data_IF_997363811539
#
_entry.id   IF_997363811539
#
_cell.length_a   1.000
_cell.length_b   1.000
_cell.length_c   1.000
_cell.angle_alpha   90.00
_cell.angle_beta   90.00
_cell.angle_gamma   90.00
#
_symmetry.space_group_name_H-M   'P 1'
#
loop_
_entity.id
_entity.type
_entity.pdbx_description
1 polymer ?
#
# COMPACT_ATOMS: atom_id res chain seq x y z
N UNK A 1 -14.56 -10.40 -19.42
CA UNK A 1 -12.97 -11.17 -18.99
C UNK A 1 -14.25 -12.67 -18.63
N UNK A 2 -12.65 -13.52 -19.06
CA UNK A 2 -13.35 -15.07 -17.96
C UNK A 2 -11.88 -15.99 -17.69
N UNK A 3 -12.34 -16.43 -16.69
CA UNK A 3 -11.16 -17.39 -16.19
C UNK A 3 -10.85 -18.32 -17.51
N UNK A 4 -9.65 -18.62 -17.68
CA UNK A 4 -9.71 -19.61 -18.52
C UNK A 4 -8.62 -20.89 -17.79
N UNK A 5 -7.77 -20.44 -17.20
CA UNK A 5 -7.51 -22.03 -16.51
C UNK A 5 -7.21 -21.49 -15.10
N UNK A 6 -6.99 -22.24 -14.06
CA UNK A 6 -6.43 -22.59 -12.84
C UNK A 6 -4.98 -22.79 -12.93
N UNK A 7 -4.18 -22.67 -12.20
CA UNK A 7 -2.60 -22.72 -12.39
C UNK A 7 -2.38 -24.05 -11.23
N UNK A 8 -1.38 -25.40 -11.24
CA UNK A 8 -1.17 -26.22 -10.12
C UNK A 8 -0.02 -25.48 -9.63
N UNK A 9 0.14 -25.79 -8.03
CA UNK A 9 1.23 -25.58 -7.21
C UNK A 9 1.49 -24.25 -6.55
N UNK A 10 2.10 -23.47 -6.18
CA UNK A 10 2.50 -22.00 -5.22
C UNK A 10 1.99 -21.26 -6.59
N UNK A 11 1.82 -20.43 -6.25
CA UNK A 11 1.64 -18.84 -7.11
C UNK A 11 2.65 -18.12 -7.23
N UNK A 12 3.18 -18.04 -8.13
CA UNK A 12 4.41 -17.03 -8.71
C UNK A 12 4.49 -15.67 -8.28
N UNK A 13 4.45 -15.74 -6.89
CA UNK A 13 4.46 -14.15 -6.37
C UNK A 13 5.07 -13.81 -5.10
N UNK A 14 6.20 -13.49 -4.87
CA UNK A 14 6.76 -12.64 -3.39
C UNK A 14 6.25 -12.09 -2.65
N UNK A 15 5.17 -12.77 -1.84
CA UNK A 15 4.25 -12.62 -0.84
C UNK A 15 4.87 -13.00 0.35
N UNK A 16 3.90 -13.16 1.26
CA UNK A 16 3.87 -13.84 2.34
C UNK A 16 5.13 -14.97 2.89
N UNK A 17 6.04 -15.85 3.81
CA UNK A 17 6.50 -16.70 3.45
C UNK A 17 5.95 -17.73 4.18
N UNK A 18 5.13 -17.71 5.80
CA UNK A 18 4.48 -18.51 6.58
C UNK A 18 3.23 -19.18 5.43
N UNK A 19 3.14 -20.08 6.11
CA UNK A 19 2.09 -21.16 5.19
C UNK A 19 0.75 -20.11 5.67
N UNK A 20 -0.18 -20.09 4.61
CA UNK A 20 -1.73 -19.35 4.38
C UNK A 20 -2.47 -20.79 5.09
N UNK A 21 -2.32 -21.70 4.82
CA UNK A 21 -2.89 -22.61 5.71
C UNK A 21 -3.57 -23.32 6.73
N UNK A 22 -2.00 -22.69 7.93
CA UNK A 22 -2.10 -22.63 8.97
C UNK A 22 -2.74 -21.46 9.63
N UNK A 23 -3.55 -20.54 8.95
CA UNK A 23 -4.25 -19.08 9.11
C UNK A 23 -5.67 -19.97 8.72
N UNK A 24 -5.88 -20.70 7.97
CA UNK A 24 -7.16 -20.65 7.34
C UNK A 24 -7.54 -20.84 6.41
N UNK A 25 -6.38 -20.09 5.57
CA UNK A 25 -6.69 -19.59 4.12
C UNK A 25 -6.06 -20.35 2.60
N UNK A 26 -6.35 -20.28 1.83
CA UNK A 26 -5.83 -21.09 0.86
C UNK A 26 -5.15 -19.95 -0.37
N UNK A 27 -4.43 -20.37 -1.33
CA UNK A 27 -3.47 -19.44 -2.73
C UNK A 27 -3.99 -20.17 -3.95
N UNK A 28 -4.43 -19.52 -4.56
CA UNK A 28 -4.80 -19.91 -5.67
C UNK A 28 -4.14 -19.35 -7.28
N UNK A 29 -3.94 -19.63 -8.03
CA UNK A 29 -3.37 -18.74 -9.48
C UNK A 29 -4.47 -19.17 -10.29
N UNK A 30 -4.53 -18.24 -11.52
CA UNK A 30 -5.18 -18.17 -12.29
C UNK A 30 -5.30 -17.38 -13.55
N UNK A 31 -5.19 -17.97 -14.70
CA UNK A 31 -5.21 -17.16 -16.09
C UNK A 31 -6.62 -16.36 -16.27
N UNK A 32 -6.00 -14.94 -16.45
CA UNK A 32 -7.82 -14.77 -17.01
C UNK A 32 -7.76 -13.81 -18.73
N UNK A 33 -8.49 -14.07 -18.98
CA UNK A 33 -8.36 -13.83 -20.73
C UNK A 33 -9.89 -13.09 -21.48
N UNK A 34 -9.69 -11.93 -22.10
CA UNK A 34 -10.45 -10.96 -23.07
C UNK A 34 -10.61 -10.11 -23.51
N UNK A 35 -11.01 -9.18 -23.82
CA UNK A 35 -10.29 -7.98 -24.52
C UNK A 35 -10.51 -6.90 -23.88
N UNK A 36 -9.59 -6.08 -24.02
CA UNK A 36 -9.15 -4.54 -22.96
C UNK A 36 -9.12 -3.32 -24.01
N UNK A 37 -10.20 -2.40 -23.85
CA UNK A 37 -10.00 -0.82 -24.32
C UNK A 37 -8.44 -0.29 -23.30
N UNK A 38 -7.79 0.52 -24.84
CA UNK A 38 -7.01 1.54 -23.80
C UNK A 38 -8.12 3.18 -24.28
N UNK A 39 -7.55 3.84 -23.10
CA UNK A 39 -7.80 4.61 -22.40
C UNK A 39 -8.06 6.60 -23.29
N UNK A 40 -7.85 7.11 -23.86
CA UNK A 40 -7.35 8.81 -24.07
C UNK A 40 -8.49 9.82 -23.43
N UNK A 41 -7.65 10.90 -23.42
CA UNK A 41 -8.45 11.92 -22.54
C UNK A 41 -9.28 12.69 -23.48
N UNK A 42 -10.21 12.87 -23.54
CA UNK A 42 -11.63 13.59 -23.92
C UNK A 42 -11.66 15.20 -23.59
N UNK A 43 -11.29 15.25 -22.86
CA UNK A 43 -11.10 16.54 -22.38
C UNK A 43 -9.95 17.40 -21.74
N UNK A 44 -9.94 18.85 -21.33
CA UNK A 44 -8.46 18.91 -20.28
C UNK A 44 -8.11 18.05 -19.37
N UNK A 45 -6.57 17.94 -18.94
CA UNK A 45 -6.31 17.35 -18.27
C UNK A 45 -5.91 18.42 -17.27
N UNK A 46 -6.51 18.57 -16.14
CA UNK A 46 -6.69 19.56 -14.81
C UNK A 46 -5.75 19.20 -13.17
N UNK A 47 -5.86 19.19 -12.35
CA UNK A 47 -5.12 18.96 -10.74
C UNK A 47 -6.45 18.93 -10.19
N UNK A 48 -7.81 19.26 -10.84
CA UNK A 48 -8.42 18.62 -9.63
C UNK A 48 -9.27 17.19 -9.70
N UNK A 49 -8.37 16.47 -10.85
CA UNK A 49 -8.86 14.93 -11.21
C UNK A 49 -10.36 15.19 -11.90
N UNK A 50 -11.16 16.10 -12.31
CA UNK A 50 -12.20 15.99 -12.68
C UNK A 50 -12.15 15.91 -14.42
N UNK A 51 -11.65 14.62 -15.20
CA UNK A 51 -10.66 13.93 -16.27
C UNK A 51 -11.84 13.69 -16.80
N UNK A 52 -12.36 13.51 -18.25
CA UNK A 52 -13.16 12.91 -19.08
C UNK A 52 -12.13 12.56 -19.47
N UNK A 53 -12.22 10.79 -20.09
CA UNK A 53 -11.66 9.88 -20.92
C UNK A 53 -12.55 9.33 -21.45
N UNK A 54 -12.27 8.37 -23.15
CA UNK A 54 -13.38 7.73 -23.91
C UNK A 54 -12.13 6.53 -24.56
N UNK A 55 -12.90 5.61 -25.12
CA UNK A 55 -12.10 4.18 -25.23
C UNK A 55 -11.59 4.58 -26.67
N UNK A 56 -10.24 3.99 -26.93
CA UNK A 56 -9.44 4.56 -27.97
C UNK A 56 -9.08 3.18 -28.33
N UNK A 57 -9.27 2.32 -28.59
CA UNK A 57 -9.03 0.87 -29.10
C UNK A 57 -9.13 -0.11 -28.72
N UNK A 58 -8.99 -1.12 -28.73
CA UNK A 58 -9.30 -2.60 -28.04
C UNK A 58 -8.24 -3.75 -28.30
N UNK A 59 -7.12 -4.36 -27.73
CA UNK A 59 -6.92 -5.54 -27.97
C UNK A 59 -7.09 -6.93 -26.49
N UNK A 60 -6.84 -8.46 -27.37
CA UNK A 60 -7.15 -9.36 -26.77
C UNK A 60 -5.87 -9.45 -26.09
N UNK A 61 -5.95 -9.85 -24.55
CA UNK A 61 -4.83 -10.10 -23.54
C UNK A 61 -5.24 -11.63 -22.80
N UNK A 62 -3.87 -12.54 -22.23
CA UNK A 62 -4.02 -13.25 -21.12
C UNK A 62 -3.29 -12.57 -20.08
N UNK A 63 -3.66 -12.39 -19.09
CA UNK A 63 -3.19 -12.01 -17.52
C UNK A 63 -3.61 -12.83 -16.74
N UNK A 64 -2.55 -12.57 -15.69
CA UNK A 64 -2.60 -13.64 -14.38
C UNK A 64 -3.21 -12.47 -13.00
N UNK A 65 -4.34 -13.54 -12.13
CA UNK A 65 -4.83 -12.96 -10.95
C UNK A 65 -4.33 -14.62 -9.69
N UNK A 66 -3.98 -13.64 -8.62
CA UNK A 66 -3.29 -14.75 -7.89
C UNK A 66 -4.86 -14.39 -6.68
N UNK A 67 -5.67 -15.37 -5.84
CA UNK A 67 -6.64 -15.23 -5.28
C UNK A 67 -6.50 -16.06 -3.65
N UNK A 68 -6.07 -15.76 -2.38
CA UNK A 68 -5.92 -15.66 -1.30
C UNK A 68 -7.37 -15.28 -0.68
N UNK A 69 -8.11 -16.70 0.16
CA UNK A 69 -9.62 -16.66 0.23
C UNK A 69 -9.28 -17.76 1.77
N UNK A 70 -10.09 -17.27 2.30
CA UNK A 70 -10.63 -18.66 3.69
C UNK A 70 -11.01 -20.01 2.59
N UNK A 71 -10.15 -20.74 3.88
CA UNK A 71 -10.05 -22.42 3.01
C UNK A 71 -12.00 -22.81 2.94
N UNK A 72 -12.19 -22.19 4.32
CA UNK A 72 -13.80 -22.62 4.31
C UNK A 72 -14.69 -21.55 3.41
N UNK A 73 -15.33 -21.66 2.78
CA UNK A 73 -16.15 -20.86 2.43
C UNK A 73 -17.19 -20.23 3.60
N UNK A 74 -17.63 -20.78 4.31
CA UNK A 74 -18.40 -20.54 5.21
C UNK A 74 -17.30 -18.94 6.25
N UNK A 75 -16.25 -18.85 6.34
CA UNK A 75 -15.48 -17.93 6.95
C UNK A 75 -15.07 -16.74 6.23
N UNK A 76 -15.92 -16.85 4.81
CA UNK A 76 -15.99 -16.18 3.63
C UNK A 76 -16.80 -14.69 4.31
N UNK A 77 -16.36 -13.19 4.87
CA UNK A 77 -17.31 -12.47 4.59
C UNK A 77 -18.09 -11.97 3.90
N UNK A 78 -17.77 -12.09 2.66
CA UNK A 78 -17.80 -11.39 1.35
C UNK A 78 -17.76 -10.35 0.97
N UNK A 79 -16.29 -9.50 1.73
CA UNK A 79 -15.57 -8.57 1.59
C UNK A 79 -14.14 -8.76 0.46
N UNK A 80 -13.52 -8.65 -0.72
CA UNK A 80 -12.84 -8.50 -1.77
C UNK A 80 -11.58 -7.28 -1.61
N UNK A 81 -10.96 -7.75 -1.38
CA UNK A 81 -9.78 -6.42 -1.49
C UNK A 81 -8.74 -6.37 -3.08
N UNK A 82 -9.15 -5.72 -4.32
CA UNK A 82 -8.35 -6.57 -5.23
C UNK A 82 -7.48 -5.35 -5.46
N UNK A 83 -6.26 -5.83 -5.49
CA UNK A 83 -4.97 -5.32 -5.01
C UNK A 83 -4.63 -5.29 -6.54
N UNK A 84 -4.28 -4.03 -7.33
CA UNK A 84 -3.25 -3.61 -8.15
C UNK A 84 -1.92 -4.17 -8.07
N UNK A 85 -1.32 -5.30 -8.61
CA UNK A 85 -0.07 -5.65 -7.69
C UNK A 85 1.25 -4.49 -8.81
N UNK A 86 1.75 -3.84 -7.43
CA UNK A 86 3.06 -2.80 -7.45
C UNK A 86 3.86 -3.86 -9.01
N UNK A 87 4.35 -2.77 -9.78
CA UNK A 87 5.71 -3.45 -10.68
C UNK A 87 6.74 -2.57 -10.54
N UNK A 88 7.39 -1.85 -9.32
CA UNK A 88 8.19 -0.80 -9.57
C UNK A 88 9.45 -1.43 -10.09
N UNK A 89 9.50 -2.88 -8.65
CA UNK A 89 10.66 -3.57 -8.84
C UNK A 89 10.69 -4.02 -10.14
N UNK A 90 9.70 -4.37 -10.78
CA UNK A 90 9.90 -4.95 -12.81
C UNK A 90 9.00 -6.56 -12.44
N UNK A 91 8.47 -6.59 -11.43
CA UNK A 91 7.69 -7.96 -11.54
C UNK A 91 6.93 -7.63 -10.26
N UNK A 92 5.80 -8.16 -10.25
CA UNK A 92 4.00 -8.13 -9.43
C UNK A 92 4.41 -8.13 -8.07
N UNK A 93 4.62 -7.23 -7.13
CA UNK A 93 4.50 -7.20 -5.77
C UNK A 93 3.35 -7.27 -5.12
N UNK A 94 3.06 -7.70 -4.00
CA UNK A 94 1.67 -7.42 -3.54
C UNK A 94 1.37 -6.65 -2.15
N UNK A 95 2.21 -5.37 -2.24
CA UNK A 95 2.84 -4.59 -1.56
C UNK A 95 1.60 -3.98 -0.56
N UNK A 96 -0.35 -3.86 -0.62
CA UNK A 96 -1.08 -3.85 0.00
C UNK A 96 -1.39 -5.18 0.88
N UNK A 97 -1.24 -6.24 0.51
CA UNK A 97 -0.80 -7.49 1.22
C UNK A 97 -0.34 -7.55 2.04
N UNK A 98 1.29 -7.14 1.86
CA UNK A 98 2.34 -6.94 2.80
C UNK A 98 2.52 -6.28 4.00
N UNK A 99 1.57 -5.21 3.31
CA UNK A 99 1.13 -4.11 5.15
C UNK A 99 -0.16 -4.61 5.64
N UNK A 100 -0.92 -5.28 5.61
CA UNK A 100 -2.04 -5.16 5.89
C UNK A 100 -2.92 -6.61 5.77
N UNK A 101 -2.04 -7.66 5.74
CA UNK A 101 -2.81 -9.17 5.56
C UNK A 101 -3.22 -9.43 7.22
N UNK A 102 -2.55 -9.25 8.17
CA UNK A 102 -3.11 -9.47 9.44
C UNK A 102 -4.60 -9.28 9.38
N UNK A 103 -4.90 -8.28 8.81
CA UNK A 103 -6.56 -7.72 9.20
C UNK A 103 -7.27 -8.33 7.77
N UNK A 104 -7.00 -8.57 6.64
CA UNK A 104 -6.90 -9.54 6.06
C UNK A 104 -7.77 -10.66 6.13
N UNK A 105 -6.55 -11.75 6.88
CA UNK A 105 -6.42 -12.84 7.67
C UNK A 105 -7.73 -12.85 8.65
N UNK A 106 -7.59 -11.88 9.73
CA UNK A 106 -8.66 -12.28 10.86
C UNK A 106 -10.01 -11.83 10.42
N UNK A 107 -10.32 -10.82 9.29
CA UNK A 107 -11.68 -10.50 9.44
C UNK A 107 -12.59 -11.84 7.93
N UNK A 108 -11.55 -12.65 7.63
CA UNK A 108 -12.03 -13.41 6.60
C UNK A 108 -12.02 -12.94 5.32
N UNK A 109 -11.63 -12.26 5.01
CA UNK A 109 -12.04 -11.08 3.80
C UNK A 109 -11.00 -12.26 2.65
N UNK A 110 -11.32 -12.02 1.74
CA UNK A 110 -10.57 -12.33 0.22
C UNK A 110 -10.03 -11.37 0.06
N UNK A 111 -8.31 -11.64 -1.01
CA UNK A 111 -7.41 -10.40 -1.31
C UNK A 111 -7.69 -11.09 -2.87
N UNK A 112 -7.32 -10.44 -4.11
CA UNK A 112 -7.20 -11.02 -5.45
C UNK A 112 -6.35 -9.73 -5.90
N UNK A 113 -4.46 -10.58 -6.26
CA UNK A 113 -3.74 -9.35 -6.94
C UNK A 113 -3.64 -10.13 -8.40
N UNK A 114 -4.31 -8.38 -8.93
CA UNK A 114 -3.87 -8.69 -10.45
C UNK A 114 -2.65 -8.24 -11.19
N UNK A 115 -2.34 -8.84 -11.91
CA UNK A 115 -1.74 -8.79 -12.58
C UNK A 115 -1.79 -7.60 -13.91
N UNK A 116 -1.87 -6.39 -13.74
CA UNK A 116 -2.83 -5.38 -14.38
C UNK A 116 -2.25 -4.46 -15.45
N UNK A 117 -0.08 -4.24 -14.84
CA UNK A 117 0.40 -4.24 -16.26
C UNK A 117 1.27 -5.15 -16.81
N UNK A 118 1.49 -4.82 -17.83
CA UNK A 118 2.61 -4.92 -19.09
C UNK A 118 3.94 -5.72 -18.07
N UNK A 119 4.54 -4.71 -16.89
CA UNK A 119 5.78 -4.55 -16.32
C UNK A 119 5.72 -6.05 -15.33
N UNK A 120 5.02 -6.33 -15.14
CA UNK A 120 5.03 -7.50 -14.02
C UNK A 120 5.14 -9.07 -14.81
N UNK A 121 5.07 -8.69 -15.77
CA UNK A 121 4.60 -10.08 -16.70
C UNK A 121 5.76 -10.04 -18.03
N UNK A 122 6.53 -9.20 -18.31
CA UNK A 122 7.48 -8.95 -19.24
C UNK A 122 8.67 -7.97 -18.63
N UNK A 123 8.59 -7.36 -17.71
CA UNK A 123 9.71 -6.95 -17.18
C UNK A 123 9.24 -4.96 -17.10
N UNK A 124 10.15 -4.56 -16.51
CA UNK A 124 9.98 -2.48 -16.46
C UNK A 124 10.14 -1.99 -15.66
N UNK A 125 11.60 -2.48 -14.60
CA UNK A 125 11.64 -2.32 -13.56
C UNK A 125 12.07 -0.28 -13.49
N UNK A 126 11.12 0.66 -12.62
CA UNK A 126 11.72 1.78 -12.26
C UNK A 126 13.04 2.08 -11.58
N UNK A 127 13.57 1.03 -10.85
CA UNK A 127 14.97 0.64 -10.49
C UNK A 127 15.73 0.19 -11.19
N UNK A 128 15.89 -0.18 -12.93
CA UNK A 128 16.72 -0.72 -13.20
C UNK A 128 17.87 -0.12 -13.42
N UNK A 129 17.44 1.36 -13.73
CA UNK A 129 18.59 2.52 -14.06
C UNK A 129 19.26 2.69 -12.56
N UNK A 130 18.36 2.87 -11.82
CA UNK A 130 18.74 3.38 -10.42
C UNK A 130 19.37 2.53 -8.99
N UNK A 131 18.99 1.18 -9.74
CA UNK A 131 19.66 0.27 -8.73
C UNK A 131 21.09 0.16 -8.16
N UNK A 132 22.28 0.29 -8.91
CA UNK A 132 23.15 0.39 -8.25
C UNK A 132 23.71 -0.73 -7.48
N UNK A 133 24.20 -0.31 -5.99
CA UNK A 133 24.27 -1.43 -5.11
C UNK A 133 23.10 -2.30 -4.34
N UNK A 134 21.75 -1.67 -4.88
CA UNK A 134 20.04 -2.33 -4.60
C UNK A 134 19.98 -3.09 -5.40
N UNK A 135 20.70 -3.95 -6.63
CA UNK A 135 20.36 -5.34 -7.70
C UNK A 135 19.09 -6.03 -7.21
N UNK A 136 19.05 -6.22 -5.70
CA UNK A 136 18.42 -7.33 -4.89
C UNK A 136 16.76 -6.12 -4.92
N UNK A 137 16.15 -5.15 -5.11
CA UNK A 137 15.08 -4.75 -5.57
C UNK A 137 14.86 -4.70 -6.93
N UNK A 138 15.19 -5.30 -7.96
CA UNK A 138 14.92 -5.28 -9.59
C UNK A 138 14.70 -6.74 -9.40
N UNK A 139 13.46 -7.43 -9.18
CA UNK A 139 12.90 -8.61 -9.34
C UNK A 139 12.81 -9.42 -10.64
N UNK A 140 12.88 -10.44 -11.23
CA UNK A 140 12.58 -11.34 -12.20
C UNK A 140 11.12 -10.95 -12.46
N UNK A 141 10.23 -10.71 -13.68
CA UNK A 141 9.18 -10.47 -13.69
C UNK A 141 8.77 -12.15 -14.39
N UNK A 142 7.69 -12.79 -14.48
CA UNK A 142 6.68 -13.45 -14.39
C UNK A 142 7.41 -14.86 -15.64
N UNK A 143 7.31 -13.99 -16.97
CA UNK A 143 8.10 -14.92 -17.53
C UNK A 143 9.76 -15.41 -17.82
N UNK A 144 10.23 -14.69 -16.65
CA UNK A 144 11.91 -15.00 -16.61
C UNK A 144 11.50 -15.70 -15.10
N UNK A 145 10.59 -15.40 -14.79
CA UNK A 145 10.86 -16.34 -13.24
C UNK A 145 10.66 -17.73 -13.43
N UNK A 146 9.58 -18.22 -14.53
CA UNK A 146 9.11 -19.39 -14.81
C UNK A 146 8.86 -19.38 -16.28
N UNK A 147 9.35 -19.11 -17.42
CA UNK A 147 9.23 -19.39 -18.45
C UNK A 147 7.65 -20.51 -19.07
N UNK A 148 8.10 -21.54 -18.28
CA UNK A 148 6.84 -23.10 -19.20
C UNK A 148 5.59 -22.38 -18.38
N UNK A 149 5.80 -22.59 -17.00
CA UNK A 149 4.52 -21.57 -16.50
C UNK A 149 3.81 -20.91 -16.92
N UNK A 150 4.68 -19.60 -17.40
CA UNK A 150 3.69 -18.31 -18.11
C UNK A 150 3.99 -17.98 -19.35
N UNK A 151 4.05 -19.13 -20.06
CA UNK A 151 4.00 -19.10 -21.70
C UNK A 151 2.68 -18.48 -22.20
N UNK A 152 1.57 -19.00 -21.53
CA UNK A 152 0.30 -18.04 -22.31
C UNK A 152 0.34 -16.76 -22.14
N UNK A 153 0.71 -16.13 -21.00
CA UNK A 153 0.63 -14.74 -20.52
C UNK A 153 0.81 -14.79 -21.99
N UNK A 154 0.13 -12.51 -22.34
CA UNK A 154 0.30 -12.15 -23.25
C UNK A 154 -0.81 -10.77 -23.27
N UNK A 155 -0.07 -9.53 -22.80
CA UNK A 155 -0.56 -8.56 -22.05
C UNK A 155 -0.34 -7.46 -23.18
N UNK A 156 -1.01 -6.73 -23.97
CA UNK A 156 -1.00 -6.17 -24.96
C UNK A 156 -0.81 -4.32 -24.10
N UNK A 157 0.56 -4.63 -23.46
CA UNK A 157 1.19 -3.30 -22.95
C UNK A 157 0.36 -2.48 -22.14
N UNK A 158 0.45 -1.56 -21.34
CA UNK A 158 0.25 -1.14 -19.78
C UNK A 158 -0.78 -0.01 -20.07
N UNK A 159 -1.24 0.70 -21.45
CA UNK A 159 -2.26 1.65 -22.25
C UNK A 159 -3.59 0.70 -21.95
N UNK A 160 -3.40 -0.65 -21.45
CA UNK A 160 -4.50 -1.39 -21.25
C UNK A 160 -4.80 -1.91 -20.01
N UNK A 161 -4.07 -1.56 -19.23
CA UNK A 161 -4.01 -1.91 -17.53
C UNK A 161 -5.32 -1.49 -16.38
N UNK A 162 -5.74 -0.06 -17.60
CA UNK A 162 -7.16 0.24 -16.51
C UNK A 162 -8.29 -0.16 -16.90
N UNK A 163 -8.49 -1.01 -17.98
CA UNK A 163 -9.66 -1.97 -18.30
C UNK A 163 -9.36 -3.45 -17.89
N UNK A 164 -8.31 -3.81 -18.11
CA UNK A 164 -8.08 -5.26 -17.31
C UNK A 164 -8.42 -4.99 -15.71
N UNK A 165 -7.90 -4.14 -15.12
CA UNK A 165 -8.29 -3.64 -13.76
C UNK A 165 -9.58 -4.09 -13.23
N UNK A 166 -10.39 -2.90 -14.53
CA UNK A 166 -11.87 -3.27 -14.46
C UNK A 166 -12.33 -4.10 -14.53
N UNK A 167 -12.35 -4.63 -15.77
CA UNK A 167 -13.22 -6.07 -16.40
C UNK A 167 -12.90 -7.34 -14.89
N UNK A 168 -11.68 -7.08 -14.19
CA UNK A 168 -11.82 -8.35 -12.82
C UNK A 168 -12.86 -7.78 -11.91
N UNK A 169 -13.06 -6.52 -12.23
CA UNK A 169 -13.91 -5.49 -10.85
C UNK A 169 -15.30 -6.36 -11.37
N UNK A 170 -15.75 -6.13 -12.53
CA UNK A 170 -16.77 -6.39 -13.41
C UNK A 170 -17.13 -8.35 -12.58
N UNK A 171 -15.95 -9.00 -13.02
CA UNK A 171 -16.20 -10.47 -13.12
C UNK A 171 -16.43 -11.17 -11.74
N UNK A 172 -16.25 -10.41 -11.01
CA UNK A 172 -15.98 -10.49 -9.23
C UNK A 172 -17.58 -10.59 -8.86
N UNK A 173 -17.88 -9.56 -9.92
CA UNK A 173 -19.73 -9.19 -9.72
C UNK A 173 -20.82 -10.60 -10.04
N UNK A 174 -19.52 -10.74 -11.18
CA UNK A 174 -20.54 -12.45 -11.59
C UNK A 174 -20.63 -13.26 -10.86
N UNK A 175 -21.63 -13.44 -10.10
CA UNK A 175 -22.17 -14.84 -9.15
C UNK A 175 -21.31 -15.78 -9.77
N UNK A 176 -21.51 -16.19 -10.66
CA UNK A 176 -21.39 -18.15 -10.85
C UNK A 176 -19.68 -17.87 -11.17
N UNK A 177 -19.21 -16.74 -11.56
CA UNK A 177 -17.85 -16.52 -11.52
C UNK A 177 -16.72 -16.18 -10.30
N UNK A 178 -17.43 -15.46 -9.71
CA UNK A 178 -16.88 -15.80 -8.52
C UNK A 178 -17.04 -16.94 -7.17
N UNK A 179 -17.83 -17.32 -7.51
CA UNK A 179 -18.27 -18.79 -6.68
C UNK A 179 -17.40 -19.59 -7.47
N UNK A 180 -16.80 -19.90 -8.57
CA UNK A 180 -15.81 -20.97 -9.48
C UNK A 180 -14.49 -19.98 -8.95
N UNK A 181 -14.18 -19.16 -8.56
CA UNK A 181 -12.88 -18.59 -7.40
C UNK A 181 -12.70 -18.87 -6.20
N UNK A 182 -14.11 -19.79 -6.20
CA UNK A 182 -14.12 -20.31 -4.41
C UNK A 182 -14.52 -18.62 -3.32
N UNK A 183 -15.47 -17.67 -4.23
CA UNK A 183 -15.52 -16.43 -3.55
C UNK A 183 -17.26 -16.36 -3.83
N UNK A 184 -18.41 -17.69 -2.63
CA UNK A 184 -19.28 -17.40 -2.90
C UNK A 184 -19.73 -15.81 -2.23
N UNK A 185 -20.63 -15.41 -3.00
CA UNK A 185 -21.86 -13.87 -2.11
C UNK A 185 -20.94 -13.29 -1.67
N UNK A 186 -19.74 -12.50 -2.68
CA UNK A 186 -19.11 -11.59 -2.66
C UNK A 186 -20.24 -10.16 -2.79
N UNK A 187 -19.69 -9.32 -2.30
CA UNK A 187 -21.06 -8.41 -1.50
C UNK A 187 -20.10 -6.66 -1.55
N UNK A 188 -18.88 -6.79 -0.79
CA UNK A 188 -18.28 -5.69 -1.60
C UNK A 188 -16.79 -5.73 -1.74
N UNK A 189 -16.55 -4.54 -2.76
CA UNK A 189 -14.61 -4.99 -3.97
C UNK A 189 -14.41 -3.64 -3.55
N UNK A 190 -13.34 -3.84 -3.22
CA UNK A 190 -12.16 -2.85 -2.39
C UNK A 190 -11.34 -2.78 -3.63
N UNK A 191 -11.35 -1.56 -3.86
CA UNK A 191 -9.46 -1.28 -4.80
C UNK A 191 -8.48 -0.97 -3.78
N UNK A 192 -7.46 -1.65 -4.26
CA UNK A 192 -6.77 -1.21 -3.63
C UNK A 192 -5.04 -1.15 -4.25
N UNK A 193 -4.22 -0.45 -4.11
CA UNK A 193 -2.99 -0.37 -4.52
C UNK A 193 -1.96 0.59 -4.04
N UNK A 194 -0.58 0.25 -4.07
CA UNK A 194 0.33 1.09 -3.13
C UNK A 194 1.36 1.52 -4.14
N UNK A 195 2.07 2.53 -3.63
CA UNK A 195 2.62 3.49 -4.96
C UNK A 195 3.05 3.54 -6.31
N UNK A 196 3.42 2.78 -7.38
CA UNK A 196 3.36 2.88 -8.60
C UNK A 196 2.13 2.49 -8.69
N UNK A 197 1.56 1.17 -8.24
CA UNK A 197 0.01 0.86 -8.79
C UNK A 197 -0.90 2.04 -8.15
N UNK A 198 -0.82 2.69 -7.00
CA UNK A 198 -1.45 3.01 -6.47
C UNK A 198 -1.55 5.04 -7.75
N UNK A 199 -0.49 5.47 -8.28
CA UNK A 199 -0.45 6.13 -9.06
C UNK A 199 -1.29 5.70 -10.26
N UNK A 200 -1.14 4.38 -10.92
CA UNK A 200 -2.50 3.85 -11.66
C UNK A 200 -3.93 4.12 -11.26
N UNK A 201 -4.31 3.92 -9.65
CA UNK A 201 -5.29 4.19 -9.32
C UNK A 201 -5.63 5.85 -9.18
N UNK A 202 -4.68 6.77 -8.98
CA UNK A 202 -5.73 8.14 -9.42
C UNK A 202 -6.14 8.05 -10.55
N UNK A 203 -4.90 7.79 -11.93
CA UNK A 203 -6.06 7.56 -13.46
C UNK A 203 -6.96 6.79 -13.04
N UNK A 204 -7.43 5.86 -12.60
CA UNK A 204 -8.10 4.85 -13.06
C UNK A 204 -9.43 5.63 -12.41
N UNK A 205 -9.53 6.21 -11.34
CA UNK A 205 -10.34 7.10 -10.53
C UNK A 205 -10.74 7.99 -11.02
N UNK A 206 -10.29 9.12 -11.60
CA UNK A 206 -10.00 10.64 -12.80
C UNK A 206 -10.63 9.78 -13.82
N UNK A 207 -10.69 8.47 -14.35
CA UNK A 207 -10.84 8.90 -16.15
C UNK A 207 -11.83 7.62 -16.12
N UNK A 208 -11.36 6.70 -15.66
CA UNK A 208 -12.06 5.52 -15.87
C UNK A 208 -13.39 4.93 -15.36
N UNK A 209 -13.00 5.11 -14.12
CA UNK A 209 -13.68 4.88 -12.55
C UNK A 209 -15.63 5.63 -13.12
N UNK A 210 -15.32 7.02 -13.65
CA UNK A 210 -16.63 7.22 -14.06
C UNK A 210 -17.25 6.56 -15.68
N UNK A 211 -16.84 5.64 -16.12
CA UNK A 211 -17.05 4.63 -17.54
C UNK A 211 -17.79 3.57 -17.19
N UNK A 212 -17.21 3.09 -15.60
CA UNK A 212 -17.06 1.96 -15.56
C UNK A 212 -17.28 1.63 -13.83
N UNK A 213 -18.17 2.27 -13.17
CA UNK A 213 -17.80 2.03 -11.66
C UNK A 213 -17.96 0.66 -10.70
N UNK A 214 -17.19 0.17 -10.97
CA UNK A 214 -17.37 -1.37 -10.43
C UNK A 214 -16.68 -1.63 -8.91
N UNK A 215 -15.85 -0.73 -8.68
CA UNK A 215 -15.28 -0.61 -7.18
C UNK A 215 -16.24 -0.32 -6.00
N UNK A 216 -16.61 -0.54 -4.85
CA UNK A 216 -17.36 -0.39 -3.64
C UNK A 216 -16.55 1.06 -2.84
N UNK A 217 -15.09 0.98 -2.82
CA UNK A 217 -14.23 2.02 -2.02
C UNK A 217 -12.93 2.11 -2.88
N UNK A 218 -12.09 2.98 -2.71
CA UNK A 218 -11.15 3.01 -2.93
C UNK A 218 -9.67 3.41 -1.73
N UNK A 219 -8.93 2.57 -2.01
CA UNK A 219 -7.89 2.59 -0.81
C UNK A 219 -6.31 2.53 -1.46
N UNK A 220 -5.99 3.46 -1.63
CA UNK A 220 -4.73 4.69 -2.10
C UNK A 220 -3.42 4.82 -1.24
N UNK A 221 -2.68 3.29 -1.22
CA UNK A 221 -1.43 3.94 -0.39
C UNK A 221 -0.07 4.33 -0.91
N UNK A 222 0.12 5.72 -0.10
CA UNK A 222 1.56 5.89 -0.84
C UNK A 222 1.72 6.65 -2.13
N UNK A 223 0.53 6.76 -2.92
CA UNK A 223 0.67 7.39 -3.93
C UNK A 223 1.31 8.46 -4.36
N UNK A 224 2.32 8.77 -5.68
CA UNK A 224 2.75 10.15 -5.88
C UNK A 224 2.61 10.95 -6.31
N UNK A 225 2.79 12.56 -6.52
CA UNK A 225 2.26 13.79 -6.70
C UNK A 225 1.33 13.46 -8.51
N UNK A 226 2.22 13.14 -9.19
CA UNK A 226 2.01 13.02 -10.66
C UNK A 226 1.43 11.28 -10.61
N UNK A 227 0.04 11.41 -11.11
CA UNK A 227 0.18 10.08 -10.90
C UNK A 227 0.45 9.26 -12.40
N UNK A 228 -0.20 7.83 -13.16
CA UNK A 228 0.67 7.13 -13.98
C UNK A 228 -0.15 7.65 -15.30
N UNK A 229 0.35 7.54 -16.24
CA UNK A 229 -0.09 8.34 -17.81
C UNK A 229 -1.40 7.59 -17.93
N UNK A 230 -2.92 8.15 -18.76
CA UNK A 230 -3.70 7.52 -19.36
C UNK A 230 -3.66 6.71 -20.62
N UNK A 231 -2.74 7.21 -21.10
CA UNK A 231 -2.66 6.67 -22.75
C UNK A 231 -1.23 6.06 -22.77
N UNK A 232 -0.60 6.08 -21.90
CA UNK A 232 0.50 5.40 -21.74
C UNK A 232 0.47 3.99 -20.17
N UNK A 233 -0.17 4.30 -19.55
CA UNK A 233 -0.34 3.08 -18.33
C UNK A 233 0.57 3.18 -17.96
N UNK A 234 1.81 3.85 -17.83
CA UNK A 234 3.07 4.11 -17.41
C UNK A 234 3.66 5.32 -16.23
N UNK A 235 4.44 4.87 -15.40
CA UNK A 235 5.04 5.81 -14.43
C UNK A 235 6.00 6.42 -15.05
N UNK A 236 7.06 5.45 -16.00
CA UNK A 236 7.83 6.17 -16.39
C UNK A 236 7.44 7.71 -17.73
N UNK A 237 6.22 7.72 -17.91
CA UNK A 237 5.61 8.72 -18.99
C UNK A 237 4.42 9.11 -18.02
N UNK A 238 4.31 9.60 -16.76
CA UNK A 238 3.21 10.00 -15.74
C UNK A 238 2.49 11.28 -17.03
N UNK A 239 1.49 11.33 -15.88
CA UNK A 239 0.45 12.69 -16.22
C UNK A 239 1.53 13.92 -15.84
N UNK A 240 1.21 15.05 -16.49
CA UNK A 240 2.56 16.35 -15.98
C UNK A 240 1.96 17.35 -15.59
N UNK A 241 0.63 16.83 -14.82
CA UNK A 241 -0.11 17.62 -13.90
C UNK A 241 -0.19 16.79 -12.52
N UNK A 242 0.37 17.55 -10.89
CA UNK A 242 0.23 16.73 -9.59
C UNK A 242 -1.65 16.82 -9.95
N UNK A 243 -2.38 15.48 -9.83
CA UNK A 243 -3.36 15.50 -9.96
C UNK A 243 -3.87 15.04 -8.19
N UNK A 244 -5.18 15.76 -7.80
CA UNK A 244 -6.02 15.35 -6.67
C UNK A 244 -7.05 13.84 -7.23
N UNK A 245 -7.20 13.24 -6.35
CA UNK A 245 -8.64 12.43 -6.73
C UNK A 245 -10.12 12.94 -6.72
N UNK A 246 -10.72 12.83 -7.81
CA UNK A 246 -12.37 13.25 -7.99
C UNK A 246 -13.08 12.85 -6.99
N UNK A 247 -14.37 13.53 -6.12
CA UNK A 247 -15.07 13.38 -5.29
C UNK A 247 -16.32 13.11 -5.20
N UNK A 248 -16.90 13.75 -6.84
CA UNK A 248 -18.19 13.36 -7.02
C UNK A 248 -18.85 12.18 -7.30
N UNK A 249 -17.90 10.82 -7.31
CA UNK A 249 -18.12 9.63 -6.79
C UNK A 249 -19.06 9.10 -5.93
N UNK A 250 -19.80 7.86 -6.17
CA UNK A 250 -19.94 7.53 -4.70
C UNK A 250 -19.14 6.46 -4.08
N UNK A 251 -18.47 5.89 -4.43
CA UNK A 251 -17.26 4.75 -3.76
C UNK A 251 -16.55 5.80 -2.53
N UNK A 252 -16.65 5.51 -1.35
CA UNK A 252 -15.47 6.29 -0.47
C UNK A 252 -14.02 6.15 -0.86
N UNK A 253 -13.13 7.19 -0.29
CA UNK A 253 -12.12 6.61 -0.96
C UNK A 253 -10.67 7.09 0.08
N UNK A 254 -9.92 6.58 0.72
CA UNK A 254 -9.30 6.57 1.76
C UNK A 254 -7.44 6.78 1.16
N UNK A 255 -6.99 7.31 1.20
CA UNK A 255 -5.42 8.03 0.82
C UNK A 255 -4.49 7.47 2.28
N UNK A 256 -3.25 6.86 2.30
CA UNK A 256 -2.71 6.50 3.21
C UNK A 256 -1.43 7.31 2.57
N UNK A 257 -0.73 7.91 3.35
CA UNK A 257 0.72 8.61 3.06
C UNK A 257 1.51 8.99 4.38
N UNK A 258 3.30 8.35 3.83
CA UNK A 258 4.03 8.81 4.43
C UNK A 258 4.45 9.86 4.80
N UNK A 259 5.57 10.42 5.60
CA UNK A 259 6.20 11.39 5.59
C UNK A 259 7.19 11.63 4.08
N UNK A 260 7.67 10.50 3.59
CA UNK A 260 8.31 10.41 2.47
C UNK A 260 7.26 10.51 0.95
N UNK A 261 5.90 9.82 1.12
CA UNK A 261 5.59 9.82 0.11
C UNK A 261 4.86 11.61 -0.43
N UNK A 262 4.78 12.30 0.70
CA UNK A 262 4.19 13.78 1.12
C UNK A 262 5.53 14.60 0.21
N UNK A 263 6.64 15.05 1.43
CA UNK A 263 7.56 15.98 1.57
C UNK A 263 8.81 15.30 0.71
N UNK A 264 9.19 13.60 0.17
CA UNK A 264 10.07 13.39 -0.57
C UNK A 264 9.76 12.97 -1.84
N UNK A 265 10.04 11.60 -2.43
CA UNK A 265 10.36 11.72 -3.55
C UNK A 265 9.62 11.47 -4.43
N UNK A 266 8.34 11.40 -3.98
CA UNK A 266 6.92 10.83 -4.42
C UNK A 266 6.25 12.25 -4.79
N UNK A 267 7.03 13.45 -3.55
CA UNK A 267 6.29 14.90 -4.05
C UNK A 267 4.84 15.03 -4.00
N UNK A 268 4.05 14.15 -2.96
CA UNK A 268 2.60 13.92 -3.25
C UNK A 268 2.02 15.26 -2.40
N UNK A 269 2.42 16.49 -1.49
CA UNK A 269 2.44 17.47 -1.41
C UNK A 269 1.59 18.42 -2.06
N UNK A 270 2.45 18.80 -3.29
CA UNK A 270 2.07 18.76 -4.71
C UNK A 270 -0.19 18.68 -5.08
N UNK A 271 -0.17 17.53 -4.68
CA UNK A 271 -1.53 17.09 -5.29
C UNK A 271 -2.39 17.06 -3.92
N UNK A 272 -1.91 16.93 -2.80
CA UNK A 272 -2.43 16.82 -1.11
C UNK A 272 -3.86 17.63 -1.57
N UNK A 273 -4.84 17.00 -0.88
CA UNK A 273 -6.59 17.59 -1.26
C UNK A 273 -7.06 17.48 0.18
N UNK A 274 -8.05 18.35 1.06
CA UNK A 274 -8.43 18.12 2.02
C UNK A 274 -9.92 17.09 1.97
N UNK A 275 -9.79 16.97 3.06
CA UNK A 275 -11.26 15.66 3.42
C UNK A 275 -12.18 16.37 3.37
N UNK A 276 -13.18 15.60 2.21
CA UNK A 276 -15.04 16.11 2.65
C UNK A 276 -15.60 14.64 2.86
N UNK A 277 -16.99 14.56 1.83
CA UNK A 277 -17.88 13.69 1.87
C UNK A 277 -17.81 12.28 1.66
N UNK A 278 -16.35 12.24 0.66
CA UNK A 278 -16.09 10.99 0.42
C UNK A 278 -14.55 10.84 0.04
N UNK A 279 -13.63 11.14 0.59
CA UNK A 279 -12.57 10.93 0.75
C UNK A 279 -11.90 11.62 2.51
N UNK A 280 -11.11 10.71 2.77
CA UNK A 280 -10.03 10.72 3.99
C UNK A 280 -8.80 10.42 3.68
N UNK A 281 -7.48 11.66 4.14
CA UNK A 281 -6.25 11.33 3.69
C UNK A 281 -5.34 11.55 5.16
N UNK A 282 -5.04 10.18 5.53
CA UNK A 282 -4.06 9.94 6.96
C UNK A 282 -2.83 10.18 6.29
N UNK A 283 -2.34 10.74 6.65
CA UNK A 283 -0.73 11.08 6.36
C UNK A 283 0.49 10.97 7.64
N UNK A 284 0.99 10.15 7.98
CA UNK A 284 1.07 8.67 8.82
C UNK A 284 2.63 10.11 9.55
N UNK A 285 2.52 10.43 10.67
CA UNK A 285 3.86 11.06 11.42
C UNK A 285 5.41 10.73 11.90
N UNK A 286 6.25 10.57 11.43
CA UNK A 286 7.27 9.41 11.54
C UNK A 286 7.75 8.31 10.53
N UNK A 287 6.71 8.00 9.61
CA UNK A 287 6.55 6.75 8.84
C UNK A 287 7.17 6.97 7.51
N UNK A 288 7.97 6.26 7.10
CA UNK A 288 8.90 5.57 5.60
C UNK A 288 7.82 5.40 4.59
N UNK A 289 8.58 5.45 3.39
CA UNK A 289 7.39 4.90 1.88
C UNK A 289 7.57 2.95 2.10
N UNK A 290 8.79 2.64 2.52
CA UNK A 290 9.41 1.45 2.99
C UNK A 290 10.30 1.69 3.90
N UNK A 291 9.44 1.10 5.25
CA UNK A 291 10.44 0.49 6.91
C UNK A 291 10.72 -0.77 6.47
N UNK A 292 11.57 -1.10 8.03
CA UNK A 292 11.56 -2.23 8.09
C UNK A 292 10.48 -3.79 8.13
N UNK A 293 9.49 -3.08 8.16
CA UNK A 293 8.55 -4.28 8.40
C UNK A 293 8.04 -4.33 6.64
N UNK A 294 8.19 -3.22 5.68
CA UNK A 294 7.68 -3.49 4.68
C UNK A 294 8.97 -4.46 4.17
N UNK A 295 10.12 -3.94 4.44
CA UNK A 295 11.09 -4.65 3.84
C UNK A 295 11.86 -5.83 4.38
N UNK A 296 10.83 -6.34 5.62
CA UNK A 296 11.90 -7.33 6.43
C UNK A 296 10.48 -7.98 7.06
N UNK A 297 9.98 -7.77 8.10
CA UNK A 297 9.08 -8.18 8.66
C UNK A 297 7.70 -8.48 7.94
N UNK A 298 7.48 -7.99 7.06
CA UNK A 298 5.91 -8.00 6.46
C UNK A 298 6.00 -9.71 5.84
N UNK A 299 7.45 -10.09 5.14
CA UNK A 299 7.11 -11.99 5.18
C UNK A 299 7.17 -12.92 5.92
N UNK A 300 7.78 -12.38 7.09
CA UNK A 300 7.46 -13.30 8.15
C UNK A 300 6.42 -13.30 9.53
N UNK A 301 6.30 -12.26 9.15
CA UNK A 301 4.79 -11.62 10.17
C UNK A 301 4.16 -12.64 9.65
N UNK A 302 3.40 -13.95 10.63
CA UNK A 302 2.02 -14.65 10.63
C UNK A 302 1.20 -13.93 11.36
N UNK A 303 1.38 -12.78 12.02
CA UNK A 303 0.58 -12.29 12.96
C UNK A 303 -0.07 -13.26 14.48
N UNK A 304 1.50 -14.47 14.74
CA UNK A 304 1.42 -15.08 15.89
C UNK A 304 2.67 -14.89 16.52
N UNK A 305 4.15 -14.03 15.58
CA UNK A 305 5.15 -14.23 16.21
C UNK A 305 5.04 -13.72 17.30
N UNK A 306 6.10 -13.94 18.49
CA UNK A 306 6.77 -13.29 19.93
C UNK A 306 7.08 -12.04 19.78
N UNK A 307 6.05 -11.22 20.19
CA UNK A 307 6.62 -9.88 20.25
C UNK A 307 8.36 -9.37 20.44
N UNK A 308 8.93 -10.52 21.00
CA UNK A 308 10.85 -9.65 20.82
C UNK A 308 11.56 -10.82 19.08
N UNK A 309 10.62 -11.73 18.76
CA UNK A 309 10.71 -12.09 17.44
C UNK A 309 10.67 -11.13 16.80
N UNK A 310 9.40 -10.22 16.72
CA UNK A 310 8.97 -8.92 16.01
C UNK A 310 9.78 -7.73 15.80
N UNK A 311 9.70 -7.74 16.95
CA UNK A 311 10.75 -6.26 17.78
C UNK A 311 11.96 -6.28 17.10
N UNK A 312 12.41 -8.17 16.84
CA UNK A 312 13.65 -8.47 15.83
C UNK A 312 13.65 -8.28 14.47
N UNK A 313 12.61 -8.31 14.01
CA UNK A 313 12.58 -8.40 12.57
C UNK A 313 12.49 -6.13 12.37
N UNK A 314 12.09 -5.72 13.08
CA UNK A 314 11.57 -4.70 13.04
C UNK A 314 13.19 -3.48 13.19
N UNK A 315 13.78 -4.65 14.33
CA UNK A 315 15.12 -3.31 14.58
C UNK A 315 15.92 -2.55 13.51
N UNK A 316 16.79 -1.78 13.94
CA UNK A 316 17.20 -0.15 13.02
C UNK A 316 18.37 -1.03 12.40
N UNK A 317 18.18 -0.89 10.96
CA UNK A 317 19.05 -1.61 10.36
C UNK A 317 19.59 -0.45 9.50
N UNK A 318 20.93 -0.71 9.16
CA UNK A 318 21.66 -0.35 8.36
C UNK A 318 22.25 -1.01 6.94
N UNK A 319 21.67 -2.14 6.51
CA UNK A 319 22.10 -2.87 5.96
C UNK A 319 20.86 -3.87 4.78
N UNK A 320 19.40 -3.23 5.05
CA UNK A 320 18.62 -3.50 3.96
C UNK A 320 18.82 -3.96 2.98
N UNK A 321 18.11 -5.30 2.69
CA UNK A 321 18.08 -6.05 1.67
C UNK A 321 19.97 -7.00 1.27
N UNK A 322 20.80 -6.78 2.38
CA UNK A 322 21.90 -6.95 2.13
C UNK A 322 23.09 -5.81 1.48
N UNK A 323 22.35 -4.76 1.29
CA UNK A 323 23.11 -3.40 0.39
C UNK A 323 23.26 -2.24 1.88
N UNK A 324 24.40 -1.92 2.16
CA UNK A 324 25.17 -1.25 3.44
C UNK A 324 24.57 0.44 2.60
N UNK A 325 23.81 0.85 3.87
CA UNK A 325 23.66 2.54 4.28
C UNK A 325 24.33 3.14 4.83
N UNK A 326 24.51 5.06 5.22
CA UNK A 326 25.18 5.09 5.54
C UNK A 326 24.51 5.80 7.42
N UNK A 327 23.12 5.31 7.58
CA UNK A 327 22.52 4.87 8.70
C UNK A 327 21.48 4.02 8.47
N UNK A 328 20.86 3.91 9.96
CA UNK A 328 19.75 2.93 9.85
C UNK A 328 18.16 3.51 8.95
N UNK A 329 17.75 2.53 8.23
CA UNK A 329 16.20 2.84 8.14
C UNK A 329 15.28 3.27 8.65
N UNK A 330 14.08 3.58 8.70
CA UNK A 330 13.05 3.62 9.70
C UNK A 330 12.69 2.04 9.73
N UNK A 331 12.68 2.33 11.41
CA UNK A 331 12.19 0.82 11.97
C UNK A 331 10.93 0.98 12.43
N UNK A 332 10.05 1.89 12.03
CA UNK A 332 8.95 2.09 13.17
C UNK A 332 7.92 1.52 12.51
N UNK A 333 6.96 0.69 13.45
CA UNK A 333 5.74 -0.07 12.48
C UNK A 333 4.32 0.58 12.13
N UNK A 334 4.15 1.82 12.16
CA UNK A 334 3.30 2.70 11.48
C UNK A 334 2.55 2.61 10.40
N UNK A 335 3.35 2.53 9.84
CA UNK A 335 2.65 2.15 7.92
C UNK A 335 1.89 0.74 8.11
N UNK A 336 2.43 -0.41 9.06
CA UNK A 336 1.46 -1.58 9.03
C UNK A 336 0.59 -1.64 9.94
N UNK A 337 0.64 -0.93 11.24
CA UNK A 337 -0.57 -0.63 12.18
C UNK A 337 -1.81 0.07 11.43
N UNK A 338 -1.78 1.51 10.51
CA UNK A 338 -2.07 2.16 10.30
C UNK A 338 -2.76 1.92 9.11
N UNK A 339 -2.15 1.34 8.09
CA UNK A 339 -2.72 0.69 7.20
C UNK A 339 -4.15 -0.66 7.37
N UNK A 340 -3.90 -0.76 8.09
CA UNK A 340 -4.96 -1.96 8.74
C UNK A 340 -6.20 -0.97 9.37
N UNK A 341 -5.70 -0.32 10.05
CA UNK A 341 -7.08 0.63 10.57
C UNK A 341 -7.33 1.19 9.83
N UNK A 342 -6.89 1.85 8.62
CA UNK A 342 -7.39 2.54 7.60
C UNK A 342 -8.43 1.23 6.30
N UNK A 343 -7.87 0.02 6.52
CA UNK A 343 -8.44 -0.92 5.49
C UNK A 343 -9.98 -1.38 6.29
N UNK A 344 -10.20 -1.41 7.31
CA UNK A 344 -11.14 -1.82 8.19
C UNK A 344 -11.70 -0.66 8.02
N UNK A 345 -11.79 1.02 8.60
CA UNK A 345 -12.30 2.04 8.22
C UNK A 345 -13.05 2.20 7.17
N UNK A 346 -12.03 2.11 5.62
CA UNK A 346 -12.98 2.38 4.70
C UNK A 346 -13.59 1.46 4.28
N UNK A 347 -13.81 -0.14 4.92
CA UNK A 347 -15.22 -1.29 4.97
C UNK A 347 -16.16 -0.17 5.96
N UNK A 348 -15.73 -0.04 6.82
CA UNK A 348 -16.92 0.46 7.46
C UNK A 348 -18.08 1.34 6.92
N UNK A 349 -16.87 2.43 6.18
CA UNK A 349 -17.25 3.62 5.59
C UNK A 349 -18.21 3.00 4.34
N UNK A 350 -17.44 2.33 3.31
CA UNK A 350 -17.98 1.85 2.55
C UNK A 350 -19.63 0.65 2.78
N UNK A 351 -19.80 0.09 3.49
CA UNK A 351 -21.17 -0.82 4.11
C UNK A 351 -21.77 -0.01 4.93
N UNK A 352 -21.55 0.61 6.25
CA UNK A 352 -22.52 1.36 7.11
C UNK A 352 -22.50 2.99 7.30
N UNK A 353 -21.67 3.35 6.19
CA UNK A 353 -21.41 4.90 5.73
C UNK A 353 -20.95 5.94 6.88
N UNK A 354 -19.98 5.01 8.12
CA UNK A 354 -19.12 5.43 8.69
C UNK A 354 -17.84 5.89 8.19
N UNK A 355 -17.72 7.73 8.47
CA UNK A 355 -16.33 7.54 7.74
C UNK A 355 -14.95 7.52 8.71
N UNK A 356 -14.03 6.97 7.88
CA UNK A 356 -12.72 7.26 8.80
C UNK A 356 -12.49 8.66 9.31
N UNK A 357 -12.07 8.45 10.54
CA UNK A 357 -10.89 9.59 11.47
C UNK A 357 -10.78 10.57 10.18
N UNK A 358 -10.77 11.96 10.25
CA UNK A 358 -10.33 13.12 10.07
C UNK A 358 -9.26 14.14 9.86
N UNK A 359 -8.04 13.22 10.36
CA UNK A 359 -6.59 13.90 11.23
C UNK A 359 -6.26 15.21 10.51
N UNK A 360 -5.70 16.11 11.34
CA UNK A 360 -5.27 17.36 10.64
C UNK A 360 -3.73 16.58 9.54
N UNK A 361 -3.31 17.50 8.43
CA UNK A 361 -2.57 17.26 7.55
C UNK A 361 -1.03 17.00 8.40
N UNK A 362 -0.06 16.48 7.37
CA UNK A 362 1.30 17.05 8.17
C UNK A 362 1.36 18.08 7.98
N UNK A 363 2.30 18.94 9.43
CA UNK A 363 2.39 20.22 9.34
C UNK A 363 3.22 20.72 8.01
N UNK A 364 2.94 21.71 7.78
CA UNK A 364 4.09 22.24 6.29
C UNK A 364 4.47 23.43 6.65
N UNK A 365 6.22 23.50 6.34
CA UNK A 365 6.59 24.96 6.49
C UNK A 365 6.92 25.63 4.49
N UNK A 366 6.40 26.51 4.46
CA UNK A 366 6.77 26.88 3.46
C UNK A 366 7.80 28.25 3.23
N UNK A 367 8.87 27.43 2.27
CA UNK A 367 9.65 28.69 2.58
C UNK A 367 9.60 30.16 1.48
N UNK A 368 10.37 30.84 1.24
CA UNK A 368 10.38 32.10 0.60
C UNK A 368 9.86 31.90 -0.61
N UNK A 369 10.99 30.85 -1.34
CA UNK A 369 10.95 30.13 -3.02
C UNK A 369 9.36 29.24 -3.36
N UNK A 370 9.22 29.02 -2.52
CA UNK A 370 7.78 28.27 -2.27
C UNK A 370 8.03 26.91 -2.04
N UNK A 371 9.37 26.53 -1.42
CA UNK A 371 9.33 24.94 -1.16
C UNK A 371 8.66 24.98 -0.36
N UNK A 372 8.18 23.06 0.08
CA UNK A 372 7.92 23.16 0.83
C UNK A 372 8.16 22.01 1.81
N UNK A 373 8.22 22.19 3.03
CA UNK A 373 8.64 20.62 4.12
C UNK A 373 8.25 20.69 4.79
N UNK A 374 8.49 19.16 5.65
CA UNK A 374 7.88 19.03 7.02
C UNK A 374 8.38 19.82 8.14
N UNK A 375 7.20 19.79 8.86
CA UNK A 375 7.22 20.59 9.90
C UNK A 375 7.59 19.96 11.47
N UNK A 376 8.82 19.78 12.38
CA UNK A 376 8.83 18.91 13.19
C UNK A 376 8.35 19.82 14.59
N UNK A 377 8.74 19.14 15.41
CA UNK A 377 9.10 19.69 16.66
C UNK A 377 10.60 19.87 17.14
N UNK A 378 11.34 20.12 18.17
CA UNK A 378 12.52 20.23 18.59
C UNK A 378 13.23 19.04 18.65
N UNK A 379 12.47 17.58 18.80
CA UNK A 379 13.16 16.20 18.75
C UNK A 379 13.17 15.82 17.64
N UNK A 380 13.02 16.56 16.33
CA UNK A 380 12.75 16.35 14.57
C UNK A 380 11.30 15.50 14.56
N UNK A 381 10.48 15.20 15.40
CA UNK A 381 9.18 14.55 14.96
C UNK A 381 8.13 15.52 14.26
N UNK A 382 7.69 14.58 13.02
CA UNK A 382 6.47 15.48 12.41
C UNK A 382 5.29 16.03 13.16
N UNK A 383 5.30 17.33 13.47
CA UNK A 383 3.75 17.76 13.81
C UNK A 383 2.65 17.57 12.86
N UNK A 384 1.16 17.30 13.46
CA UNK A 384 0.53 16.78 13.15
C UNK A 384 0.21 15.44 12.41
N UNK A 385 -0.91 15.05 11.00
CA UNK A 385 -0.94 14.07 10.86
C UNK A 385 -1.56 12.73 11.76
N UNK A 386 -1.16 11.74 11.30
CA UNK A 386 -1.73 10.36 12.13
C UNK A 386 -0.43 10.44 13.40
N UNK A 387 -0.72 10.49 14.43
CA UNK A 387 0.25 10.39 15.26
C UNK A 387 -0.17 8.48 16.05
N UNK A 388 0.86 8.00 16.49
CA UNK A 388 0.97 6.86 16.83
C UNK A 388 1.55 6.69 17.96
N UNK A 389 1.97 5.70 18.76
CA UNK A 389 2.65 5.68 20.13
C UNK A 389 4.14 5.49 19.88
N UNK A 390 4.66 5.62 18.63
CA UNK A 390 5.98 5.50 18.20
C UNK A 390 6.42 7.05 18.12
N UNK A 391 5.83 7.80 17.74
CA UNK A 391 6.07 9.33 18.31
C UNK A 391 5.79 10.05 18.80
N UNK A 392 4.70 9.38 19.79
CA UNK A 392 4.17 10.41 21.03
C UNK A 392 4.69 10.25 22.47
N UNK A 393 5.33 9.00 22.17
CA UNK A 393 6.31 8.43 23.32
C UNK A 393 7.46 7.58 22.52
N UNK A 394 8.28 8.51 21.57
CA UNK A 394 9.21 8.17 21.54
C UNK A 394 10.69 7.29 22.28
N UNK A 395 11.19 6.49 21.63
CA UNK A 395 12.36 5.91 22.23
C UNK A 395 13.64 6.22 21.30
N UNK A 396 13.17 6.43 19.88
CA UNK A 396 14.12 6.54 18.92
C UNK A 396 13.36 7.99 18.08
N UNK A 397 14.15 8.50 17.46
CA UNK A 397 13.51 9.72 16.26
C UNK A 397 13.29 8.68 14.92
N UNK A 398 11.96 8.26 14.46
CA UNK A 398 11.74 8.01 13.38
C UNK A 398 11.69 9.01 12.27
N UNK A 399 11.94 8.82 11.15
CA UNK A 399 11.26 9.85 10.12
C UNK A 399 11.26 9.36 8.89
N UNK A 400 9.86 9.75 7.81
CA UNK A 400 10.30 8.90 6.84
C UNK A 400 11.26 9.90 5.57
N UNK A 401 11.87 11.12 5.90
CA UNK A 401 12.64 11.86 5.32
C UNK A 401 14.39 10.94 4.99
N UNK A 402 14.39 10.96 3.53
CA UNK A 402 16.01 10.40 3.96
C UNK A 402 17.08 11.01 4.39
N UNK A 403 18.32 10.28 4.12
CA UNK A 403 19.27 10.89 5.01
C UNK A 403 19.94 11.68 3.71
N UNK A 404 21.18 12.91 3.64
CA UNK A 404 21.42 13.72 2.61
C UNK A 404 22.04 12.73 1.80
N UNK A 405 22.76 11.42 2.43
CA UNK A 405 23.71 10.86 1.26
C UNK A 405 22.83 9.53 0.70
N UNK A 406 21.64 9.55 0.66
CA UNK A 406 20.50 8.50 -0.01
C UNK A 406 20.27 8.54 -1.18
N UNK A 407 20.81 7.36 -2.50
CA UNK A 407 20.46 7.63 -3.70
C UNK A 407 19.61 6.35 -4.14
N UNK A 408 19.20 6.24 -5.24
CA UNK A 408 18.27 5.15 -5.60
C UNK A 408 17.09 5.70 -4.59
N UNK A 409 16.61 3.61 -4.69
CA UNK A 409 15.58 3.32 -3.47
C UNK A 409 15.51 3.64 -2.49
N UNK A 410 16.92 3.83 -1.99
CA UNK A 410 17.35 4.53 -0.22
C UNK A 410 16.43 5.49 -0.03
N UNK A 411 16.43 6.38 -0.83
CA UNK A 411 15.62 7.95 -0.71
C UNK A 411 13.86 7.26 -0.05
N UNK A 412 13.19 6.35 -0.43
CA UNK A 412 12.18 5.64 0.25
C UNK A 412 12.15 5.43 1.48
N UNK A 413 13.40 5.03 2.05
CA UNK A 413 13.87 4.05 2.84
C UNK A 413 13.37 4.84 4.72
N UNK A 414 13.76 6.22 4.82
CA UNK A 414 13.19 7.60 5.53
C UNK A 414 14.85 6.58 6.97
N UNK A 415 14.65 7.27 7.98
CA UNK A 415 15.91 6.91 8.68
C UNK A 415 14.97 6.57 10.16
N UNK A 416 15.82 5.99 11.05
CA UNK A 416 16.14 6.30 12.46
C UNK A 416 17.21 6.40 13.19
N UNK A 417 17.01 7.58 13.88
CA UNK A 417 18.00 8.04 14.62
C UNK A 417 17.84 7.58 15.79
N UNK A 418 18.91 7.80 16.86
CA UNK A 418 19.08 7.67 18.54
C UNK A 418 18.34 8.69 19.23
N UNK A 419 17.27 8.98 20.18
CA UNK A 419 17.01 9.88 21.10
C UNK A 419 17.85 10.21 22.28
N UNK A 420 18.16 11.06 22.30
CA UNK A 420 19.13 11.28 23.37
C UNK A 420 18.40 11.45 24.72
N UNK A 421 19.09 11.57 25.87
CA UNK A 421 17.72 11.79 27.46
C UNK A 421 17.07 10.64 27.78
N UNK A 422 16.88 9.44 27.12
CA UNK A 422 15.46 8.50 27.23
C UNK A 422 15.63 8.52 29.01
N UNK A 423 16.80 8.48 29.80
CA UNK A 423 16.64 8.67 31.63
C UNK A 423 15.72 9.69 32.13
N UNK A 424 16.12 10.82 31.23
CA UNK A 424 15.54 11.92 31.64
C UNK A 424 13.95 11.86 31.49
N UNK A 425 13.70 11.79 29.72
CA UNK A 425 12.17 11.43 29.37
C UNK A 425 11.28 10.38 30.12
N UNK A 426 12.03 9.35 30.82
CA UNK A 426 11.63 8.18 31.44
C UNK A 426 12.55 8.02 32.35
N UNK A 427 11.95 9.00 33.75
CA UNK A 427 13.01 8.66 34.81
C UNK A 427 12.40 7.41 35.24
N UNK A 428 11.19 6.98 35.39
CA UNK A 428 11.39 5.78 36.25
C UNK A 428 11.26 4.35 34.89
N UNK A 429 12.18 4.67 33.76
CA UNK A 429 12.54 3.83 33.03
C UNK A 429 11.58 3.61 32.45
N UNK A 430 11.66 1.83 32.01
CA UNK A 430 10.49 1.03 31.39
C UNK A 430 9.08 1.02 31.93
N UNK A 431 8.79 1.32 33.00
CA UNK A 431 7.73 1.23 33.44
C UNK A 431 6.72 2.68 33.69
N UNK A 432 7.72 3.61 33.61
CA UNK A 432 7.07 5.22 32.48
C UNK A 432 6.97 4.95 31.09
N UNK A 433 7.90 4.38 30.30
CA UNK A 433 7.86 4.37 29.08
C UNK A 433 6.31 3.82 28.65
N UNK A 434 5.92 2.91 29.42
CA UNK A 434 4.60 1.87 29.05
C UNK A 434 3.89 2.36 29.21
N UNK A 435 3.64 3.25 30.79
CA UNK A 435 2.89 4.20 31.02
C UNK A 435 2.52 5.23 29.90
N UNK A 436 2.91 5.83 29.35
CA UNK A 436 3.06 6.92 28.30
C UNK A 436 2.98 6.28 26.69
N UNK A 437 3.68 5.01 26.46
CA UNK A 437 2.83 4.10 25.41
C UNK A 437 1.74 3.61 25.45
N UNK A 438 0.74 3.24 26.51
CA UNK A 438 -0.18 2.71 26.77
C UNK A 438 -1.15 3.89 26.19
N UNK A 439 -1.04 5.15 27.28
CA UNK A 439 -2.07 6.04 27.05
C UNK A 439 -1.94 6.55 25.53
N UNK A 440 -0.83 7.00 24.75
CA UNK A 440 -1.12 7.08 23.48
C UNK A 440 -1.40 5.95 22.75
N UNK A 441 -1.73 4.62 22.91
CA UNK A 441 -2.19 3.86 22.23
C UNK A 441 -3.53 3.30 22.51
N UNK A 442 -3.90 3.79 23.36
CA UNK A 442 -5.27 4.10 23.75
C UNK A 442 -6.06 5.50 22.88
N UNK A 443 -5.21 6.38 22.81
CA UNK A 443 -6.04 7.82 22.38
C UNK A 443 -5.66 7.11 20.60
N UNK A 444 -4.50 6.46 19.97
CA UNK A 444 -4.59 6.17 18.11
C UNK A 444 -5.80 4.88 18.57
N UNK A 445 -6.09 4.28 19.28
CA UNK A 445 -7.47 3.38 19.35
C UNK A 445 -8.61 4.10 18.80
N UNK A 446 -8.89 4.84 20.02
CA UNK A 446 -10.09 5.78 20.10
C UNK A 446 -10.13 6.87 18.92
N UNK A 447 -9.26 6.85 18.38
CA UNK A 447 -8.97 7.80 17.16
C UNK A 447 -9.42 7.04 16.01
N UNK A 448 -9.43 6.02 15.64
CA UNK A 448 -9.52 4.66 15.10
C UNK A 448 -8.21 4.31 14.04
N UNK A 449 -7.31 4.75 14.49
CA UNK A 449 -5.82 4.70 14.08
C UNK A 449 -4.86 3.63 14.03
N UNK A 450 -5.43 3.04 15.08
CA UNK A 450 -5.12 1.44 15.57
C UNK A 450 -6.04 0.57 15.69
N UNK A 451 -5.89 -0.67 15.37
CA UNK A 451 -7.03 -1.92 15.57
C UNK A 451 -7.19 -2.45 17.02
N UNK A 452 -8.34 -2.53 17.67
CA UNK A 452 -8.50 -3.27 19.11
C UNK A 452 -7.61 -4.30 19.01
N UNK A 453 -7.73 -5.76 17.84
CA UNK A 453 -6.47 -6.64 18.24
C UNK A 453 -5.15 -6.21 18.18
N UNK A 454 -4.82 -5.32 18.01
CA UNK A 454 -3.17 -4.72 17.65
C UNK A 454 -2.95 -3.99 18.87
N UNK A 455 -4.05 -3.64 19.83
CA UNK A 455 -3.64 -2.65 21.18
C UNK A 455 -2.62 -3.21 21.91
N UNK A 456 -2.77 -4.49 22.10
CA UNK A 456 -2.13 -5.77 23.55
C UNK A 456 -0.75 -5.50 22.96
N UNK A 457 -0.78 -6.19 21.50
CA UNK A 457 0.59 -6.32 20.87
C UNK A 457 1.52 -5.34 21.00
N UNK A 458 1.22 -3.85 20.28
CA UNK A 458 1.54 -2.80 20.18
C UNK A 458 2.48 -2.61 21.55
N UNK A 459 1.77 -2.38 22.56
CA UNK A 459 2.09 -2.55 24.08
C UNK A 459 3.49 -3.30 24.41
N UNK A 460 3.46 -4.73 23.75
CA UNK A 460 3.95 -5.73 24.04
C UNK A 460 5.54 -6.06 23.01
N UNK A 461 5.35 -5.26 22.09
CA UNK A 461 6.36 -4.70 21.23
C UNK A 461 6.95 -3.65 21.83
N UNK A 462 6.53 -2.50 22.32
CA UNK A 462 7.26 -1.69 22.49
C UNK A 462 7.98 -1.99 23.79
N UNK A 463 7.44 -2.99 24.75
CA UNK A 463 8.32 -3.41 25.78
C UNK A 463 9.25 -3.93 24.77
N UNK A 464 9.20 -5.23 24.22
CA UNK A 464 10.31 -5.86 23.90
C UNK A 464 11.45 -4.90 22.84
N UNK A 465 11.06 -4.06 22.57
CA UNK A 465 11.74 -2.92 21.50
C UNK A 465 12.61 -2.00 22.63
N UNK A 466 12.25 -1.87 24.27
CA UNK A 466 12.88 -0.73 25.11
C UNK A 466 14.84 -1.02 25.07
N UNK A 467 14.80 0.23 25.26
CA UNK A 467 16.59 -0.35 25.44
C UNK A 467 16.72 -0.76 27.30
N UNK A 468 17.38 -1.61 27.26
CA UNK A 468 18.10 -2.46 28.46
C UNK A 468 19.13 -1.46 28.75
#
# INVERSE_FOLDING_TARGET
>A
MRVTERLTGRPGLISTFFDLGEHGYTADEYFVSGTAARYEHAGPVEADGLWTAREAGEAPYTTRIVVYRPADPAAFDGTVVVEWLNTSSGADTPAVWLTAHRHLLRSGHAWVGVSAQADGIHGGSLFASRSGAFKSITLPPLKDSDPERYAALAHPGNPHSYAIFTALGALLRERVTAEALGLPGVRTLLAAGQSQSAACLVTHLNAVAPLHPVYDGYFLHGRPGLPSGLTTGSRLEPEQVPARVRTDGRAPILIVQSETDVFGLLDAVRSRQPHDGRLRVWEIAGAAHADTYTLSASFRDSGTLAPADLAALLAPTDTPLGTQLPAPINSGPQQHYVAQAALASLLRWTTDGIPPGSPMPLGTLRAPDGTLSLRTDDDGIARGGVRTPWVDSPISLLTGLPHTRDIGPALLFGATHPLPGLPTRYPGGLPDYLAHFESAALRSLEDGFLLEPDYTEAIALAEAAYPR
#
